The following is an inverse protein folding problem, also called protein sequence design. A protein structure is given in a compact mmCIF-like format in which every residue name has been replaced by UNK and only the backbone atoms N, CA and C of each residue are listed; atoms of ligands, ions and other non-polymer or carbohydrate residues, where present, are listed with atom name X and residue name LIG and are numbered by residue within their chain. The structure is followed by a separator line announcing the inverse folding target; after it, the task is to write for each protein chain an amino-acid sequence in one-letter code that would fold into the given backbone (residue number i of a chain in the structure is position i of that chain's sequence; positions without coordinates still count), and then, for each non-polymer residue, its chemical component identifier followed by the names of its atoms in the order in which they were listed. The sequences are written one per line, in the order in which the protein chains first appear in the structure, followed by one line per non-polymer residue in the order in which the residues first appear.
data_IF_086925108267
#
_entry.id   IF_086925108267
#
_cell.length_a   1.000
_cell.length_b   1.000
_cell.length_c   1.000
_cell.angle_alpha   90.00
_cell.angle_beta   90.00
_cell.angle_gamma   90.00
#
_symmetry.space_group_name_H-M   'P 1'
#
loop_
_entity.id
_entity.type
_entity.pdbx_description
1 polymer ?
#
# COMPACT_ATOMS: atom_id res chain seq x y z
N UNK A 1 12.59 4.17 19.44
CA UNK A 1 13.47 4.08 18.50
C UNK A 1 12.40 4.49 17.56
N UNK A 2 11.94 5.51 16.98
CA UNK A 2 10.68 6.17 16.50
C UNK A 2 11.22 5.25 14.48
N UNK A 3 10.29 4.17 14.26
CA UNK A 3 11.13 4.16 13.16
C UNK A 3 10.65 4.83 11.84
N UNK A 4 11.30 5.87 11.27
CA UNK A 4 10.95 6.43 10.52
C UNK A 4 10.26 5.39 9.41
N UNK A 5 9.54 6.60 8.57
CA UNK A 5 8.24 6.32 8.01
C UNK A 5 8.90 5.42 6.64
N UNK A 6 8.99 4.39 6.67
CA UNK A 6 9.17 3.62 5.56
C UNK A 6 8.93 3.75 4.39
N UNK A 7 8.71 3.92 3.47
CA UNK A 7 8.09 4.71 2.20
C UNK A 7 8.22 3.27 1.37
N UNK A 8 7.15 2.32 0.99
CA UNK A 8 7.25 1.25 0.13
C UNK A 8 7.06 2.30 -1.37
N UNK A 9 7.70 1.39 -2.07
CA UNK A 9 7.15 1.64 -3.48
C UNK A 9 6.06 0.40 -4.05
N UNK A 10 5.52 0.94 -4.93
CA UNK A 10 4.04 0.17 -5.92
C UNK A 10 5.09 -0.98 -5.98
N UNK A 11 5.97 -1.07 -6.46
CA UNK A 11 6.53 -2.63 -6.34
C UNK A 11 7.11 -3.69 -4.98
N UNK A 12 7.39 -2.89 -4.22
CA UNK A 12 7.56 -3.84 -2.95
C UNK A 12 6.65 -4.28 -2.11
N UNK A 13 5.59 -3.11 -2.54
CA UNK A 13 3.62 -3.27 -1.70
C UNK A 13 3.30 -4.22 -2.42
N UNK A 14 3.27 -4.61 -4.20
CA UNK A 14 3.17 -5.51 -5.10
C UNK A 14 3.55 -7.14 -4.51
N UNK A 15 5.12 -7.06 -4.46
CA UNK A 15 5.64 -8.51 -3.72
C UNK A 15 5.17 -8.45 -2.05
N UNK A 16 5.29 -7.87 -1.32
CA UNK A 16 4.63 -8.07 0.20
C UNK A 16 3.30 -8.36 -0.08
N UNK A 17 1.83 -8.19 -0.90
CA UNK A 17 0.84 -7.96 -1.06
C UNK A 17 0.89 -9.65 -1.82
N UNK A 18 1.75 -10.23 -2.37
CA UNK A 18 1.50 -10.89 -3.73
C UNK A 18 0.89 -10.94 -4.64
N UNK A 19 0.86 -9.76 -5.19
CA UNK A 19 0.13 -9.31 -6.07
C UNK A 19 0.02 -8.47 -7.72
N UNK A 20 -0.12 -8.56 -8.34
CA UNK A 20 0.63 -7.73 -9.96
C UNK A 20 0.21 -6.01 -9.31
N UNK A 21 1.11 -5.25 -9.70
CA UNK A 21 1.33 -4.26 -9.98
C UNK A 21 0.15 -3.50 -10.40
N UNK A 22 -0.28 -4.09 -11.19
CA UNK A 22 -1.83 -3.42 -11.51
C UNK A 22 -3.02 -3.44 -10.16
N UNK A 23 -2.49 -4.36 -9.41
CA UNK A 23 -3.51 -4.32 -8.72
C UNK A 23 -3.42 -3.18 -7.82
N UNK A 24 -2.33 -3.31 -7.05
CA UNK A 24 -1.64 -2.41 -6.11
C UNK A 24 -2.08 -0.38 -7.07
N UNK A 25 -1.65 -0.42 -8.10
CA UNK A 25 -2.14 0.86 -8.77
C UNK A 25 -3.85 1.21 -8.64
N UNK A 26 -4.94 -0.05 -9.25
CA UNK A 26 -5.75 0.21 -9.01
C UNK A 26 -6.42 0.56 -7.74
N UNK A 27 -5.99 -0.11 -6.59
CA UNK A 27 -6.24 0.01 -5.20
C UNK A 27 -6.29 1.75 -4.93
N UNK A 28 -5.04 2.35 -5.37
CA UNK A 28 -4.09 3.57 -4.88
C UNK A 28 -5.51 4.34 -5.47
N UNK A 29 -5.85 4.16 -7.13
CA UNK A 29 -6.52 4.98 -7.93
C UNK A 29 -7.80 4.56 -7.54
N UNK A 30 -8.34 3.87 -6.47
CA UNK A 30 -9.73 3.73 -5.97
C UNK A 30 -10.12 4.23 -4.75
N UNK A 31 -8.64 4.58 -4.14
CA UNK A 31 -8.51 5.08 -2.66
C UNK A 31 -8.43 3.98 -1.49
N UNK A 32 -8.43 2.83 -1.88
CA UNK A 32 -8.48 1.69 -0.81
C UNK A 32 -7.55 1.84 -0.04
N UNK A 33 -6.02 1.88 -0.80
CA UNK A 33 -4.54 2.24 -0.03
C UNK A 33 -4.62 3.80 -0.34
N UNK A 34 -4.09 3.96 0.63
CA UNK A 34 -3.76 5.55 1.02
C UNK A 34 -1.90 5.40 0.58
N UNK A 35 -1.61 6.83 -0.14
CA UNK A 35 -0.37 6.52 -1.02
C UNK A 35 -0.36 8.11 -1.42
N UNK A 36 0.74 8.86 -1.28
CA UNK A 36 1.51 9.84 -1.45
C UNK A 36 1.97 9.59 -3.13
N UNK A 37 1.89 11.08 -4.26
CA UNK A 37 2.34 10.91 -4.78
C UNK A 37 3.61 11.48 -4.97
N UNK A 38 4.84 10.68 -5.02
CA UNK A 38 6.07 11.47 -5.39
C UNK A 38 6.74 11.55 -7.07
N UNK A 39 6.66 12.82 -7.14
CA UNK A 39 6.80 12.67 -9.09
C UNK A 39 6.14 12.12 -9.64
N UNK A 40 6.52 11.11 -10.15
CA UNK A 40 5.88 10.33 -11.54
C UNK A 40 5.27 9.05 -10.95
N UNK A 41 5.96 9.22 -9.51
CA UNK A 41 5.30 7.37 -8.49
C UNK A 41 4.67 7.68 -7.44
N UNK A 42 4.11 6.35 -7.27
CA UNK A 42 3.13 6.49 -6.00
C UNK A 42 4.05 5.85 -4.53
N UNK A 43 4.47 6.70 -3.55
CA UNK A 43 4.51 5.99 -1.93
C UNK A 43 3.72 5.51 -1.10
N UNK A 44 3.89 4.45 -0.78
CA UNK A 44 2.63 3.96 0.46
C UNK A 44 3.58 3.71 1.80
N UNK A 45 3.00 4.53 3.07
CA UNK A 45 3.73 4.19 3.81
C UNK A 45 3.37 2.76 4.56
N UNK A 46 4.02 2.22 5.52
CA UNK A 46 4.30 0.51 5.86
C UNK A 46 3.19 0.88 6.87
N UNK A 47 2.64 1.72 7.29
CA UNK A 47 0.95 1.83 8.01
C UNK A 47 0.04 2.08 7.60
N UNK A 48 0.03 2.83 6.17
CA UNK A 48 -1.17 2.42 5.29
C UNK A 48 -1.41 1.05 4.82
N UNK A 49 -0.55 0.45 4.38
CA UNK A 49 -0.20 -1.10 4.21
C UNK A 49 -0.86 -1.85 5.07
N UNK A 50 -0.52 -1.80 6.14
CA UNK A 50 -0.73 -2.43 7.63
C UNK A 50 -2.15 -2.09 7.84
N UNK A 51 -3.23 -1.23 7.26
CA UNK A 51 -3.79 -0.81 8.11
C UNK A 51 -5.52 -1.64 6.55
N UNK A 52 -4.42 -1.28 5.41
CA UNK A 52 -5.43 -2.32 4.40
C UNK A 52 -5.45 -3.86 4.61
N UNK A 53 -4.69 -4.21 5.25
CA UNK A 53 -4.46 -5.53 5.40
C UNK A 53 -5.46 -5.82 6.59
N UNK A 54 -5.06 -4.97 7.49
CA UNK A 54 -6.25 -5.25 8.96
C UNK A 54 -7.55 -5.25 8.37
N UNK A 55 -8.05 -3.80 7.32
CA UNK A 55 -9.24 -4.13 7.12
C UNK A 55 -9.51 -5.09 6.09
N UNK A 56 -8.49 -5.72 5.30
CA UNK A 56 -9.27 -6.80 4.34
C UNK A 56 -9.21 -8.09 5.12
N UNK A 57 -9.12 -8.08 5.94
CA UNK A 57 -8.93 -9.58 7.05
C UNK A 57 -10.43 -9.57 7.53
N UNK A 58 -10.92 -8.11 8.47
CA UNK A 58 -12.37 -8.13 8.46
C UNK A 58 -13.67 -8.04 7.75
N UNK A 59 -13.19 -7.93 6.33
CA UNK A 59 -14.41 -8.33 5.49
C UNK A 59 -14.29 -9.80 4.79
N UNK A 60 -13.46 -10.53 5.02
CA UNK A 60 -13.48 -12.08 4.67
C UNK A 60 -13.72 -12.88 6.23
N UNK A 61 -14.18 -12.42 7.40
CA UNK A 61 -15.05 -13.55 7.94
C UNK A 61 -16.53 -13.11 8.04
#
# INVERSE_FOLDING_TARGET
MAKEPDFLTVAEVAERMRVSKMTVYRLVHSGELEAVRVGRSFRVSEQALSDYLEKSFYQAG
#
